data_IF_373709237668
#
_entry.id   IF_373709237668
#
_cell.length_a   1.000
_cell.length_b   1.000
_cell.length_c   1.000
_cell.angle_alpha   90.00
_cell.angle_beta   90.00
_cell.angle_gamma   90.00
#
_symmetry.space_group_name_H-M   'P 1'
#
loop_
_entity.id
_entity.type
_entity.pdbx_description
1 polymer ?
#
# COMPACT_ATOMS: atom_id res chain seq x y z
N UNK A 1 -12.21 11.81 -12.08
CA UNK A 1 -12.90 12.89 -12.18
C UNK A 1 -14.32 12.36 -11.13
N UNK A 2 -14.66 12.67 -10.09
CA UNK A 2 -15.86 13.01 -9.27
C UNK A 2 -16.63 14.03 -9.56
N UNK A 3 -18.22 13.86 -9.88
CA UNK A 3 -18.97 14.42 -9.88
C UNK A 3 -19.56 15.26 -8.69
N UNK A 4 -20.03 16.42 -8.85
CA UNK A 4 -20.62 17.20 -7.02
C UNK A 4 -22.12 17.63 -8.20
N UNK A 5 -22.99 17.01 -8.05
CA UNK A 5 -24.17 17.72 -8.67
C UNK A 5 -24.76 18.99 -8.16
N UNK A 6 -24.38 19.26 -6.63
CA UNK A 6 -24.50 20.84 -6.01
C UNK A 6 -23.77 21.83 -6.74
N UNK A 7 -22.62 21.28 -7.12
CA UNK A 7 -21.95 22.66 -8.05
C UNK A 7 -21.66 22.82 -9.67
N UNK A 8 -22.47 21.44 -9.85
CA UNK A 8 -22.55 20.61 -11.36
C UNK A 8 -21.07 20.97 -12.23
N UNK A 9 -20.19 20.46 -11.75
CA UNK A 9 -18.82 20.41 -11.77
C UNK A 9 -17.93 19.07 -11.60
N UNK A 10 -17.41 18.83 -12.20
CA UNK A 10 -15.90 17.51 -11.50
C UNK A 10 -14.79 18.09 -10.65
N UNK A 11 -14.38 17.42 -9.87
CA UNK A 11 -13.71 17.40 -9.10
C UNK A 11 -12.88 16.43 -9.20
N UNK A 12 -11.25 16.32 -8.98
CA UNK A 12 -10.15 15.06 -8.52
C UNK A 12 -9.97 15.23 -7.50
N UNK A 13 -9.57 13.44 -7.12
CA UNK A 13 -9.40 13.07 -5.97
C UNK A 13 -9.10 13.68 -5.06
N UNK A 14 -7.88 14.46 -5.48
CA UNK A 14 -6.65 14.86 -4.73
C UNK A 14 -7.15 16.42 -4.87
N UNK A 15 -8.21 17.02 -4.78
CA UNK A 15 -8.69 17.93 -4.61
C UNK A 15 -10.00 18.02 -3.70
N UNK A 16 -9.89 16.81 -2.97
CA UNK A 16 -11.12 16.51 -2.05
C UNK A 16 -10.93 17.03 -1.29
N UNK A 17 -11.74 17.28 0.14
CA UNK A 17 -10.97 17.97 1.56
C UNK A 17 -10.50 16.53 2.00
N UNK A 18 -9.81 15.96 3.36
CA UNK A 18 -9.41 15.18 3.48
C UNK A 18 -10.48 14.07 3.86
N UNK A 19 -11.93 14.55 4.31
CA UNK A 19 -12.95 14.14 4.70
C UNK A 19 -14.15 13.41 3.67
N UNK A 20 -13.20 13.54 2.27
CA UNK A 20 -13.67 13.08 1.13
C UNK A 20 -14.75 14.07 0.75
N UNK A 21 -15.04 15.63 1.19
CA UNK A 21 -16.03 16.10 0.94
C UNK A 21 -15.20 17.39 -0.52
N UNK A 22 -16.24 17.54 -1.04
CA UNK A 22 -16.13 18.91 -2.04
C UNK A 22 -15.58 20.13 -0.94
N UNK A 23 -14.98 21.02 -1.70
CA UNK A 23 -14.49 22.34 -0.83
C UNK A 23 -14.88 23.46 -0.98
N UNK A 24 -15.89 23.48 -2.36
CA UNK A 24 -16.70 24.52 -2.08
C UNK A 24 -18.11 24.29 -1.58
N UNK A 25 -18.96 23.36 -1.66
CA UNK A 25 -20.34 23.50 -0.79
C UNK A 25 -20.14 22.25 0.42
N UNK A 26 -18.89 21.54 0.78
CA UNK A 26 -19.06 20.61 1.77
C UNK A 26 -19.50 19.29 0.77
N UNK A 27 -20.71 18.43 0.24
CA UNK A 27 -21.03 17.73 -0.25
C UNK A 27 -19.90 16.82 -0.13
N UNK A 28 -20.35 15.52 0.47
CA UNK A 28 -19.23 14.47 1.01
C UNK A 28 -19.50 14.00 -0.76
N UNK A 29 -18.75 13.32 -1.56
CA UNK A 29 -18.08 12.56 -2.69
C UNK A 29 -17.85 11.35 -2.95
N UNK A 30 -16.60 11.50 -1.68
CA UNK A 30 -16.23 10.14 -1.09
C UNK A 30 -16.14 9.79 -0.29
N UNK A 31 -15.89 8.80 0.33
CA UNK A 31 -15.41 7.98 1.55
C UNK A 31 -14.12 8.54 1.71
N UNK A 32 -13.70 8.73 2.62
CA UNK A 32 -11.68 9.22 3.23
C UNK A 32 -11.19 8.13 3.28
N UNK A 33 -10.14 8.28 2.74
CA UNK A 33 -8.97 6.61 2.41
C UNK A 33 -9.17 6.37 4.14
N UNK A 34 -9.63 5.15 4.47
CA UNK A 34 -9.86 4.51 5.59
C UNK A 34 -8.53 4.02 5.76
N UNK A 35 -7.83 4.11 6.59
CA UNK A 35 -6.57 3.87 7.13
C UNK A 35 -5.83 2.42 6.41
N UNK A 36 -5.18 2.27 5.61
CA UNK A 36 -4.91 1.41 4.74
C UNK A 36 -3.97 0.70 5.68
N UNK A 37 -4.90 -0.27 5.95
CA UNK A 37 -4.08 -1.77 7.16
C UNK A 37 -3.00 -2.81 5.71
N UNK A 38 -1.82 -2.80 5.84
CA UNK A 38 -0.84 -3.52 5.18
C UNK A 38 -2.06 -4.75 4.41
N UNK A 39 -2.06 -5.35 2.89
CA UNK A 39 -3.11 -6.27 2.78
C UNK A 39 -2.69 -7.59 3.28
N UNK A 40 -3.13 -8.72 3.43
CA UNK A 40 -2.76 -9.70 4.15
C UNK A 40 -1.47 -10.42 3.24
N UNK A 41 -1.93 -10.31 1.64
CA UNK A 41 -0.74 -10.86 1.10
C UNK A 41 0.50 -9.80 1.38
N UNK A 42 0.38 -9.05 1.14
CA UNK A 42 2.03 -8.85 2.07
C UNK A 42 2.73 -9.22 2.93
N UNK A 43 2.30 -9.82 3.63
CA UNK A 43 3.02 -10.79 4.64
C UNK A 43 3.33 -11.83 4.75
N UNK A 44 1.95 -12.81 3.54
CA UNK A 44 2.57 -13.96 2.97
C UNK A 44 3.68 -13.91 2.67
N UNK A 45 4.01 -12.96 1.22
CA UNK A 45 4.99 -12.56 0.41
C UNK A 45 6.21 -12.71 1.52
N UNK A 46 6.37 -11.81 2.24
CA UNK A 46 7.22 -11.03 3.10
C UNK A 46 7.92 -12.76 3.82
N UNK A 47 6.76 -13.31 4.64
CA UNK A 47 7.44 -14.39 5.23
C UNK A 47 7.70 -15.77 3.92
N UNK A 48 7.74 -15.85 2.88
CA UNK A 48 8.27 -16.86 2.04
C UNK A 48 9.81 -16.14 1.31
N UNK A 49 9.74 -14.61 1.91
CA UNK A 49 11.19 -13.99 1.27
C UNK A 49 12.25 -14.49 2.12
N UNK A 50 11.76 -13.90 3.18
CA UNK A 50 12.82 -14.27 4.91
C UNK A 50 13.17 -15.68 4.62
N UNK A 51 12.08 -16.55 4.40
CA UNK A 51 12.13 -17.85 4.76
C UNK A 51 13.32 -18.10 3.61
N UNK A 52 12.78 -18.14 2.27
CA UNK A 52 13.99 -18.65 1.17
C UNK A 52 15.20 -18.03 1.26
N UNK A 53 15.27 -16.16 1.69
CA UNK A 53 16.82 -15.62 1.53
C UNK A 53 17.53 -15.66 2.90
N UNK A 54 16.69 -16.31 3.95
CA UNK A 54 17.54 -17.13 5.29
C UNK A 54 18.04 -18.19 4.58
N UNK A 55 17.25 -19.14 4.41
CA UNK A 55 18.50 -20.37 3.64
C UNK A 55 18.96 -20.64 2.44
N UNK A 56 19.53 -19.47 1.25
CA UNK A 56 20.11 -19.30 0.45
C UNK A 56 21.32 -18.51 1.53
N UNK A 57 21.03 -17.66 2.05
CA UNK A 57 22.13 -17.44 3.20
C UNK A 57 23.21 -18.56 3.71
N UNK A 58 22.27 -19.08 4.39
CA UNK A 58 23.05 -20.32 5.60
C UNK A 58 23.52 -21.45 4.28
N UNK A 59 22.94 -21.75 3.16
CA UNK A 59 23.63 -22.48 1.96
C UNK A 59 24.90 -21.81 1.61
N UNK A 60 24.77 -20.32 1.12
CA UNK A 60 26.25 -19.53 0.94
C UNK A 60 27.49 -20.24 2.28
N UNK A 61 26.81 -19.66 3.27
CA UNK A 61 27.84 -19.77 4.74
C UNK A 61 28.41 -21.38 4.26
N UNK A 62 27.94 -22.10 4.64
CA UNK A 62 28.07 -23.38 4.52
C UNK A 62 28.82 -23.68 3.46
N UNK A 63 29.32 -23.71 2.33
CA UNK A 63 29.56 -23.95 1.05
C UNK A 63 31.36 -23.00 1.24
N UNK A 64 30.81 -21.81 1.76
CA UNK A 64 32.34 -20.71 1.75
C UNK A 64 33.39 -21.51 2.55
N UNK A 65 32.55 -21.95 3.98
CA UNK A 65 33.21 -22.77 5.12
C UNK A 65 33.68 -23.75 4.97
N UNK A 66 33.57 -24.79 3.63
CA UNK A 66 33.73 -26.02 3.50
C UNK A 66 34.76 -25.83 2.23
N UNK A 67 35.06 -24.29 1.53
CA UNK A 67 35.89 -24.08 0.33
C UNK A 67 37.28 -23.81 1.19
N UNK A 68 37.36 -23.69 2.28
CA UNK A 68 38.31 -22.51 3.12
C UNK A 68 39.21 -23.45 4.15
N UNK A 69 38.37 -24.40 4.70
CA UNK A 69 39.27 -25.86 5.07
C UNK A 69 39.22 -26.66 4.66
#
# INVERSE_FOLDING_TARGET
>A
MTWCGQCDRDFDIGLLTEDGGCPECGRRLADPPRGGSVPWHFWVVATVAVLYLGWRALQAIIWVMQQIV
#
